data_IF_987957422119
#
_entry.id   IF_987957422119
#
_cell.length_a   1.000
_cell.length_b   1.000
_cell.length_c   1.000
_cell.angle_alpha   90.00
_cell.angle_beta   90.00
_cell.angle_gamma   90.00
#
_symmetry.space_group_name_H-M   'P 1'
#
loop_
_entity.id
_entity.type
_entity.pdbx_description
1 polymer ?
#
# COMPACT_ATOMS: atom_id res chain seq x y z
N UNK A 1 -10.71 7.90 -2.20
CA UNK A 1 -10.43 6.75 -2.35
C UNK A 1 -11.73 5.82 -2.30
N UNK A 2 -12.56 6.16 -0.39
CA UNK A 2 -13.56 5.13 0.03
C UNK A 2 -14.37 4.36 -0.91
N UNK A 3 -14.85 5.26 -2.51
CA UNK A 3 -15.73 4.69 -3.13
C UNK A 3 -15.05 3.59 -3.87
N UNK A 4 -14.04 3.99 -4.19
CA UNK A 4 -13.14 2.85 -4.91
C UNK A 4 -13.09 1.33 -4.46
N UNK A 5 -12.71 1.44 -2.59
CA UNK A 5 -12.36 0.40 -1.88
C UNK A 5 -13.82 -0.76 -1.77
N UNK A 6 -15.13 0.46 -1.85
CA UNK A 6 -16.19 -0.20 -1.37
C UNK A 6 -16.68 -0.76 -2.28
N UNK A 7 -16.85 -0.64 -3.47
CA UNK A 7 -17.30 -0.67 -4.81
C UNK A 7 -16.31 -1.18 -6.06
N UNK A 8 -15.20 -1.65 -5.88
CA UNK A 8 -13.78 -1.63 -7.11
C UNK A 8 -14.36 -0.45 -8.30
N UNK A 9 -13.09 -0.34 -8.69
CA UNK A 9 -12.84 0.21 -9.41
C UNK A 9 -13.75 0.36 -10.72
N UNK A 10 -13.92 -0.77 -11.25
CA UNK A 10 -14.51 -1.12 -12.65
C UNK A 10 -16.25 -0.89 -12.62
N UNK A 11 -16.53 -0.98 -11.13
CA UNK A 11 -18.00 -0.73 -10.32
C UNK A 11 -18.90 0.45 -10.01
N UNK A 12 -17.93 1.57 -10.33
CA UNK A 12 -17.63 2.97 -9.81
C UNK A 12 -18.30 3.87 -11.02
N UNK A 13 -19.32 4.61 -11.05
CA UNK A 13 -19.62 5.69 -12.21
C UNK A 13 -18.95 6.65 -12.04
N UNK A 14 -19.07 7.63 -12.97
CA UNK A 14 -18.41 9.02 -12.77
C UNK A 14 -19.50 10.02 -12.00
N UNK A 15 -20.94 9.42 -12.43
CA UNK A 15 -21.95 10.14 -11.81
C UNK A 15 -21.81 9.78 -9.91
N UNK A 16 -21.51 8.40 -9.96
CA UNK A 16 -21.13 8.45 -8.43
C UNK A 16 -20.17 9.39 -8.13
N UNK A 17 -19.04 9.52 -8.52
CA UNK A 17 -18.12 9.89 -8.31
C UNK A 17 -17.78 11.16 -8.52
N UNK A 18 -18.70 11.65 -8.91
CA UNK A 18 -19.26 13.66 -9.09
C UNK A 18 -20.30 13.78 -7.57
N UNK A 19 -21.18 12.85 -7.49
CA UNK A 19 -21.66 12.75 -5.94
C UNK A 19 -20.95 12.79 -5.16
N UNK A 20 -20.10 11.56 -4.80
CA UNK A 20 -19.31 11.63 -3.66
C UNK A 20 -18.46 12.56 -3.41
N UNK A 21 -18.26 13.18 -4.79
CA UNK A 21 -17.28 14.79 -4.84
C UNK A 21 -17.59 16.06 -3.98
N UNK A 22 -18.89 15.92 -4.28
CA UNK A 22 -19.90 17.58 -4.30
C UNK A 22 -19.85 18.36 -5.62
N UNK A 23 -19.35 17.68 -6.16
CA UNK A 23 -19.17 18.28 -7.67
C UNK A 23 -19.99 17.81 -8.82
N UNK A 24 -20.37 18.91 -9.85
CA UNK A 24 -21.08 18.49 -10.70
C UNK A 24 -20.30 17.50 -11.77
N UNK A 25 -21.28 16.57 -12.13
CA UNK A 25 -20.63 15.65 -13.42
C UNK A 25 -19.77 16.24 -14.61
N UNK A 26 -19.86 17.14 -14.65
CA UNK A 26 -19.82 18.27 -16.09
C UNK A 26 -18.24 18.78 -15.35
N UNK A 27 -18.04 19.23 -14.56
CA UNK A 27 -17.25 19.48 -14.09
C UNK A 27 -15.94 18.19 -13.95
N UNK A 28 -16.20 17.11 -13.13
CA UNK A 28 -15.57 15.88 -13.32
C UNK A 28 -14.74 15.60 -14.20
N UNK A 29 -15.78 15.39 -15.60
CA UNK A 29 -15.05 15.09 -16.75
C UNK A 29 -14.39 16.63 -17.34
N UNK A 30 -14.39 17.20 -16.82
CA UNK A 30 -13.52 18.32 -17.27
C UNK A 30 -11.86 18.32 -17.57
N UNK A 31 -11.80 18.00 -15.88
CA UNK A 31 -10.36 17.32 -15.13
C UNK A 31 -9.99 16.17 -15.48
N UNK A 32 -11.00 14.91 -15.27
CA UNK A 32 -10.75 13.55 -15.41
C UNK A 32 -11.98 12.96 -16.65
N UNK A 33 -11.26 12.62 -17.98
CA UNK A 33 -12.44 12.20 -18.44
C UNK A 33 -12.87 11.14 -18.24
N UNK A 34 -12.06 9.97 -17.59
CA UNK A 34 -12.36 8.84 -17.05
C UNK A 34 -12.34 8.43 -15.65
N UNK A 35 -13.29 7.50 -14.85
CA UNK A 35 -12.61 7.61 -13.95
C UNK A 35 -10.98 6.48 -13.96
N UNK A 36 -10.73 5.53 -14.71
CA UNK A 36 -9.76 5.15 -14.50
C UNK A 36 -8.68 6.65 -14.32
N UNK A 37 -8.54 7.67 -15.22
CA UNK A 37 -8.01 8.66 -14.99
C UNK A 37 -7.86 9.25 -13.33
N UNK A 38 -8.96 9.07 -13.15
CA UNK A 38 -8.86 9.90 -11.64
C UNK A 38 -8.37 9.04 -10.87
N UNK A 39 -8.89 7.49 -10.82
CA UNK A 39 -8.16 6.65 -10.07
C UNK A 39 -6.66 6.54 -9.66
N UNK A 40 -5.99 6.50 -11.43
CA UNK A 40 -4.56 6.51 -11.52
C UNK A 40 -3.56 7.77 -10.84
N UNK A 41 -4.32 9.29 -11.14
CA UNK A 41 -4.14 10.25 -9.62
C UNK A 41 -4.19 10.39 -8.71
N UNK A 42 -5.30 9.91 -8.19
CA UNK A 42 -5.31 9.49 -6.92
C UNK A 42 -4.18 8.66 -6.15
N UNK A 43 -4.16 7.24 -7.02
CA UNK A 43 -3.09 6.41 -6.48
C UNK A 43 -1.93 7.41 -6.21
N UNK A 44 -1.40 8.02 -7.71
CA UNK A 44 0.35 8.45 -7.60
C UNK A 44 0.27 9.42 -6.48
N UNK A 45 -0.93 10.02 -6.03
CA UNK A 45 -1.06 11.10 -5.65
C UNK A 45 -0.34 10.70 -3.74
N UNK A 46 -0.85 9.46 -3.88
CA UNK A 46 -1.28 8.74 -2.01
C UNK A 46 0.16 7.97 -2.26
N UNK A 47 0.54 7.12 -3.51
CA UNK A 47 1.93 6.44 -2.92
C UNK A 47 3.25 7.37 -3.14
N UNK A 48 3.06 8.79 -3.56
CA UNK A 48 3.89 9.46 -3.53
C UNK A 48 4.15 10.15 -2.65
N UNK A 49 2.96 10.52 -1.16
CA UNK A 49 2.94 11.28 -0.01
C UNK A 49 4.05 10.09 0.69
N UNK A 50 3.23 8.67 0.39
CA UNK A 50 3.59 7.86 1.60
C UNK A 50 5.21 6.97 1.12
N UNK A 51 5.39 7.24 0.05
CA UNK A 51 7.08 7.14 -0.04
C UNK A 51 7.65 8.58 0.01
N UNK A 52 7.60 9.67 0.42
CA UNK A 52 8.05 10.57 1.06
C UNK A 52 7.95 10.67 2.33
N UNK A 53 6.44 10.14 3.25
CA UNK A 53 6.87 10.38 4.31
C UNK A 53 7.63 9.33 5.17
N UNK A 54 7.43 7.86 4.48
CA UNK A 54 8.97 6.73 4.58
C UNK A 54 10.06 6.88 4.51
N UNK A 55 10.45 7.80 3.73
CA UNK A 55 11.74 8.41 3.07
C UNK A 55 12.04 9.62 4.28
N UNK A 56 11.52 10.46 5.14
CA UNK A 56 11.44 11.41 6.23
C UNK A 56 11.20 11.03 7.23
N UNK A 57 10.52 9.50 7.33
CA UNK A 57 11.34 8.71 8.51
C UNK A 57 12.72 8.11 8.86
N UNK A 58 13.31 7.62 7.72
CA UNK A 58 14.53 7.24 7.64
C UNK A 58 15.00 8.31 7.97
N UNK A 59 15.34 9.47 7.87
CA UNK A 59 16.28 10.80 8.10
C UNK A 59 16.28 10.83 9.44
N UNK A 60 15.12 10.40 10.60
CA UNK A 60 14.67 11.26 12.09
C UNK A 60 14.67 10.12 12.62
N UNK A 61 14.27 8.55 12.35
CA UNK A 61 14.54 7.47 13.08
C UNK A 61 14.37 6.57 12.17
N UNK A 62 15.75 5.83 12.54
CA UNK A 62 16.39 4.50 11.89
C UNK A 62 16.02 3.28 12.23
N UNK A 63 14.98 2.72 13.43
CA UNK A 63 14.58 1.48 13.91
C UNK A 63 13.13 0.90 13.27
N UNK A 64 13.62 -0.21 13.11
CA UNK A 64 12.42 -1.38 12.74
C UNK A 64 11.05 -1.02 13.71
N UNK A 65 10.98 -0.49 14.73
CA UNK A 65 9.98 -0.20 15.35
C UNK A 65 9.18 1.48 14.83
N UNK A 66 10.06 2.39 14.24
CA UNK A 66 9.15 3.08 14.01
C UNK A 66 8.61 3.23 12.44
N UNK A 67 9.13 2.30 11.59
CA UNK A 67 8.02 2.36 10.55
C UNK A 67 6.99 0.98 11.16
N UNK A 68 7.07 -0.02 11.48
CA UNK A 68 6.12 -0.67 12.29
C UNK A 68 5.41 0.71 13.18
N UNK A 69 5.66 1.17 13.83
CA UNK A 69 4.07 2.04 14.66
C UNK A 69 4.05 3.05 13.28
N UNK A 70 5.01 3.63 12.60
CA UNK A 70 3.87 4.56 11.31
C UNK A 70 2.76 3.14 10.54
N UNK A 71 3.06 2.07 9.89
CA UNK A 71 2.43 1.26 9.48
C UNK A 71 1.13 0.65 10.06
N UNK A 72 1.14 0.15 11.44
CA UNK A 72 0.19 0.13 12.48
C UNK A 72 -0.78 1.33 12.66
N UNK A 73 -0.25 2.34 12.36
CA UNK A 73 -1.06 3.83 12.70
C UNK A 73 -1.96 4.01 11.75
N UNK A 74 -1.56 3.12 10.46
CA UNK A 74 -1.97 3.36 9.12
C UNK A 74 -3.05 2.18 8.14
N UNK A 75 -3.27 1.27 9.52
CA UNK A 75 -3.45 0.07 9.19
C UNK A 75 -4.27 -0.08 7.67
N UNK A 76 -5.75 1.24 8.34
CA UNK A 76 -7.00 1.07 7.15
C UNK A 76 -6.36 1.57 5.54
N UNK A 77 -5.74 2.43 5.89
CA UNK A 77 -5.05 2.91 4.77
C UNK A 77 -4.26 1.96 3.51
N UNK A 78 -3.16 1.03 4.43
CA UNK A 78 -2.56 0.17 3.44
C UNK A 78 -3.61 -1.17 3.13
N UNK A 79 -4.59 -1.48 4.14
CA UNK A 79 -5.47 -2.22 3.44
C UNK A 79 -6.72 -2.15 2.39
N UNK A 80 -6.64 -0.67 2.43
CA UNK A 80 -7.09 0.01 1.29
C UNK A 80 -6.57 -0.10 0.24
N UNK A 81 -5.23 0.47 -0.46
CA UNK A 81 -4.11 0.17 -1.02
C UNK A 81 -4.31 -0.97 -1.41
N UNK A 82 -3.48 -2.16 -0.83
CA UNK A 82 -3.67 -2.89 -1.31
C UNK A 82 -4.99 -3.94 -2.03
N UNK A 83 -6.23 -3.76 -1.28
CA UNK A 83 -7.51 -4.14 -1.58
C UNK A 83 -7.43 -3.53 -2.87
N UNK A 84 -7.48 -1.84 -3.35
CA UNK A 84 -7.56 -1.42 -4.81
C UNK A 84 -6.40 -2.37 -5.56
N UNK A 85 -5.21 -2.56 -5.32
CA UNK A 85 -3.95 -3.47 -6.01
C UNK A 85 -4.53 -4.77 -6.46
N UNK A 86 -5.12 -5.43 -5.86
CA UNK A 86 -5.75 -6.43 -5.69
C UNK A 86 -6.57 -6.38 -6.92
N UNK A 87 -8.01 -5.18 -6.67
CA UNK A 87 -8.84 -6.04 -7.71
C UNK A 87 -8.40 -5.05 -8.82
N UNK A 88 -7.38 -4.04 -9.07
CA UNK A 88 -6.64 -4.01 -10.33
C UNK A 88 -6.76 -5.12 -11.12
N UNK A 89 -5.43 -6.05 -10.44
CA UNK A 89 -5.33 -7.43 -11.04
C UNK A 89 -5.99 -8.20 -11.21
N UNK A 90 -6.88 -8.14 -10.52
CA UNK A 90 -8.61 -9.25 -10.90
C UNK A 90 -9.02 -8.92 -12.06
N UNK A 91 -9.64 -7.68 -11.58
CA UNK A 91 -10.94 -6.90 -13.05
C UNK A 91 -9.78 -6.28 -14.34
N UNK A 92 -9.32 -5.72 -14.22
CA UNK A 92 -8.43 -4.82 -15.18
C UNK A 92 -6.83 -4.97 -15.20
N UNK A 93 -6.95 -6.30 -15.41
CA UNK A 93 -5.38 -7.44 -15.83
C UNK A 93 -5.29 -7.00 -17.26
N UNK A 94 -6.32 -6.48 -18.24
CA UNK A 94 -6.07 -6.03 -19.41
C UNK A 94 -5.18 -4.50 -20.07
N UNK A 95 -6.06 -3.86 -19.06
CA UNK A 95 -5.37 -2.57 -18.97
C UNK A 95 -3.99 -2.51 -18.37
N UNK A 96 -3.17 -2.22 -19.38
CA UNK A 96 -1.80 -2.33 -19.38
C UNK A 96 -1.14 -1.07 -18.16
N UNK A 97 -2.04 0.35 -18.82
CA UNK A 97 -1.76 1.39 -17.49
C UNK A 97 -1.93 1.09 -16.29
N UNK A 98 -2.88 0.58 -15.64
CA UNK A 98 -3.12 0.36 -14.46
C UNK A 98 -2.47 -0.80 -13.85
N UNK A 99 -1.87 -1.93 -14.56
CA UNK A 99 -1.10 -3.06 -14.54
C UNK A 99 0.26 -2.11 -14.11
N UNK A 100 0.62 -1.22 -14.94
CA UNK A 100 1.80 -0.42 -14.36
C UNK A 100 1.87 0.58 -13.55
N UNK A 101 0.58 1.26 -13.25
CA UNK A 101 0.04 1.98 -12.16
C UNK A 101 0.92 1.39 -10.88
N UNK A 102 0.05 -0.14 -10.51
CA UNK A 102 0.56 -1.11 -9.37
C UNK A 102 1.91 -1.48 -9.34
N UNK A 103 2.86 -1.75 -10.59
CA UNK A 103 4.15 -2.25 -10.18
C UNK A 103 4.94 -0.85 -10.23
N UNK A 104 4.51 -0.20 -10.47
CA UNK A 104 5.05 1.16 -10.24
C UNK A 104 5.12 1.81 -8.28
N UNK A 105 3.71 1.43 -8.22
CA UNK A 105 3.47 1.83 -6.55
C UNK A 105 4.10 1.12 -5.59
N UNK A 106 4.56 -0.94 -5.97
CA UNK A 106 5.43 -1.72 -5.42
C UNK A 106 6.61 -1.41 -5.29
N UNK A 107 6.89 -0.80 -6.54
CA UNK A 107 8.60 0.58 -6.40
C UNK A 107 9.08 1.26 -5.75
N UNK A 108 7.95 2.17 -5.84
CA UNK A 108 7.88 3.37 -5.08
C UNK A 108 8.26 3.36 -3.16
N UNK A 109 7.38 2.20 -3.26
CA UNK A 109 7.43 1.66 -1.70
C UNK A 109 8.69 0.98 -1.43
N UNK A 110 9.32 -0.34 -1.92
CA UNK A 110 10.00 -1.11 -2.26
C UNK A 110 11.45 0.20 -1.68
N UNK A 111 11.47 1.40 -2.33
CA UNK A 111 13.13 2.19 -2.53
C UNK A 111 12.81 3.36 -1.39
N UNK A 112 11.20 3.57 -0.83
CA UNK A 112 11.65 3.99 0.46
C UNK A 112 11.98 3.05 1.60
N UNK A 113 11.56 1.92 1.16
CA UNK A 113 11.94 0.94 2.57
C UNK A 113 13.13 0.67 2.59
N UNK A 114 13.98 0.62 1.23
CA UNK A 114 15.29 -0.12 0.99
C UNK A 114 16.19 1.48 1.63
N UNK A 115 16.06 2.78 1.70
CA UNK A 115 16.85 3.73 2.71
C UNK A 115 16.35 3.73 3.92
N UNK A 116 15.27 3.01 4.57
CA UNK A 116 14.59 2.76 5.66
C UNK A 116 15.70 1.66 6.13
N UNK A 117 16.37 1.15 5.15
CA UNK A 117 17.18 -0.22 6.05
C UNK A 117 18.53 0.11 5.82
N UNK A 118 19.38 0.72 5.96
CA UNK A 118 20.58 0.80 5.47
C UNK A 118 21.39 -0.28 6.13
N UNK A 119 22.32 -1.43 4.92
CA UNK A 119 23.28 -1.77 5.74
C UNK A 119 22.85 -3.63 4.94
N UNK A 120 21.61 -3.56 4.32
CA UNK A 120 21.48 -4.60 3.06
C UNK A 120 22.64 -4.02 1.68
N UNK A 121 23.62 -4.95 1.71
CA UNK A 121 24.65 -4.71 0.75
C UNK A 121 23.86 -5.45 -0.33
N UNK A 122 23.16 -6.56 -0.58
CA UNK A 122 22.17 -6.94 -1.42
C UNK A 122 20.43 -6.34 -1.39
N UNK A 123 20.20 -5.12 -0.69
CA UNK A 123 19.11 -4.38 -1.27
C UNK A 123 17.59 -5.02 -1.07
N UNK A 124 17.72 -6.17 -0.05
CA UNK A 124 16.45 -7.44 -0.48
C UNK A 124 15.56 -6.80 1.33
N UNK A 125 15.87 -5.93 1.66
CA UNK A 125 15.23 -6.09 3.11
C UNK A 125 14.14 -4.89 2.72
N UNK A 126 14.10 -4.41 1.99
CA UNK A 126 12.96 -3.31 1.91
C UNK A 126 11.93 -4.73 1.19
N UNK A 127 12.31 -5.67 0.49
CA UNK A 127 11.61 -5.92 -0.25
C UNK A 127 10.92 -6.89 1.33
N UNK A 128 11.73 -8.00 1.54
CA UNK A 128 11.14 -8.64 2.65
C UNK A 128 10.47 -8.04 3.87
N UNK A 129 10.38 -7.08 4.50
CA UNK A 129 9.32 -6.17 4.84
C UNK A 129 8.55 -6.01 3.94
N UNK A 130 8.17 -5.79 3.23
CA UNK A 130 7.02 -4.83 1.93
C UNK A 130 6.45 -6.56 1.65
N UNK A 131 6.74 -7.39 2.14
CA UNK A 131 6.37 -8.88 1.70
C UNK A 131 5.42 -9.82 2.88
N UNK A 132 6.20 -9.55 3.94
CA UNK A 132 5.56 -9.98 5.30
C UNK A 132 4.47 -8.94 5.52
N UNK A 133 5.06 -7.41 5.34
CA UNK A 133 3.69 -6.58 5.62
C UNK A 133 2.46 -7.03 4.89
N UNK A 134 2.94 -6.96 3.49
CA UNK A 134 1.50 -7.12 2.81
C UNK A 134 1.04 -8.79 2.90
N UNK A 135 1.46 -9.77 3.65
CA UNK A 135 1.03 -10.57 3.96
C UNK A 135 0.17 -10.27 5.61
N UNK A 136 0.68 -9.63 6.16
CA UNK A 136 0.08 -9.72 8.13
C UNK A 136 -0.90 -8.48 7.08
N UNK A 137 -1.21 -7.52 6.39
CA UNK A 137 -2.64 -6.64 6.18
C UNK A 137 -3.18 -7.61 5.63
N UNK A 138 -3.02 -8.74 4.69
CA UNK A 138 -3.81 -9.58 4.10
C UNK A 138 -4.76 -10.17 5.04
N UNK A 139 -3.89 -10.86 6.19
CA UNK A 139 -4.36 -11.58 7.57
C UNK A 139 -5.66 -10.75 8.51
N UNK A 140 -4.91 -9.43 8.51
CA UNK A 140 -5.86 -8.66 9.58
C UNK A 140 -7.39 -8.45 8.74
N UNK A 141 -6.84 -7.72 7.03
CA UNK A 141 -8.29 -7.66 6.35
C UNK A 141 -9.77 -8.61 7.10
N UNK A 142 -9.48 -9.55 7.95
CA UNK A 142 -10.34 -10.61 8.62
C UNK A 142 -10.38 -10.45 9.99
N UNK A 143 -9.83 -8.96 10.58
CA UNK A 143 -9.04 -8.79 11.74
C UNK A 143 -9.61 -9.79 12.97
N UNK A 144 -8.92 -10.88 13.68
CA UNK A 144 -8.71 -11.56 14.84
C UNK A 144 -7.93 -11.40 16.29
N UNK A 145 -8.21 -12.02 17.25
CA UNK A 145 -7.15 -11.66 18.09
C UNK A 145 -5.82 -12.18 18.09
N UNK A 146 -5.57 -12.76 16.75
CA UNK A 146 -3.98 -13.38 16.41
C UNK A 146 -3.75 -12.83 15.24
N UNK A 147 -4.17 -11.95 15.04
CA UNK A 147 -3.29 -10.86 13.62
C UNK A 147 -3.11 -9.19 14.24
N UNK A 148 -3.22 -9.37 15.63
CA UNK A 148 -2.28 -7.77 16.37
C UNK A 148 -0.96 -7.92 16.21
N UNK A 149 -0.69 -6.41 15.66
CA UNK A 149 0.80 -6.46 15.38
C UNK A 149 1.78 -7.00 16.42
N UNK A 150 1.42 -6.68 17.86
CA UNK A 150 3.05 -7.38 18.73
C UNK A 150 2.71 -9.02 18.32
N UNK A 151 1.44 -9.77 18.02
CA UNK A 151 1.89 -11.18 18.27
C UNK A 151 2.42 -11.35 17.07
N UNK A 152 2.25 -11.07 15.64
CA UNK A 152 3.17 -11.00 14.42
C UNK A 152 4.56 -10.90 14.97
N UNK A 153 4.90 -9.50 15.19
CA UNK A 153 6.09 -9.25 15.33
C UNK A 153 6.80 -10.10 15.95
N UNK A 154 6.49 -10.73 16.98
CA UNK A 154 6.73 -11.49 18.23
C UNK A 154 7.22 -12.88 17.66
N UNK A 155 6.13 -13.53 16.30
CA UNK A 155 6.01 -14.43 15.60
C UNK A 155 7.39 -14.15 14.80
N UNK A 156 8.02 -12.99 14.32
CA UNK A 156 9.08 -12.94 12.93
C UNK A 156 10.21 -12.90 13.68
N UNK A 157 10.07 -12.20 15.13
CA UNK A 157 11.17 -12.57 16.20
C UNK A 157 12.05 -13.90 15.99
N UNK A 158 10.56 -14.49 16.84
CA UNK A 158 11.11 -16.07 16.63
C UNK A 158 11.75 -17.02 15.62
N UNK A 159 11.09 -16.47 14.67
CA UNK A 159 11.21 -17.46 12.96
C UNK A 159 13.08 -16.82 12.70
N UNK A 160 13.29 -15.11 13.18
CA UNK A 160 15.05 -14.84 13.23
C UNK A 160 15.36 -15.87 13.91
N UNK A 161 15.54 -16.43 15.06
CA UNK A 161 16.29 -17.10 16.05
C UNK A 161 16.72 -18.37 15.31
N UNK A 162 15.32 -19.38 14.30
CA UNK A 162 15.97 -20.14 13.66
C UNK A 162 16.75 -20.29 12.79
N UNK A 163 16.64 -18.83 11.89
CA UNK A 163 17.54 -18.62 10.86
C UNK A 163 19.09 -18.90 11.64
N UNK A 164 19.25 -18.05 12.49
CA UNK A 164 20.54 -17.68 13.27
C UNK A 164 21.51 -19.23 13.80
N UNK A 165 20.17 -19.86 13.83
CA UNK A 165 21.11 -21.42 14.48
C UNK A 165 20.92 -22.97 13.35
N UNK A 166 21.07 -22.36 12.05
CA UNK A 166 21.38 -23.14 10.90
C UNK A 166 22.54 -23.21 10.66
N UNK A 167 23.84 -23.94 11.42
CA UNK A 167 25.21 -24.17 10.87
C UNK A 167 24.54 -25.60 9.98
#
# INVERSE_FOLDING_TARGET
MPIFVAKGVSSVSMRELSSALGVSTGTLYHYFPTKEILFESMVKQVVAMDAKEITELSESHSGLTDIMNFVAARETHFINLMLLAVDVKRHLSESNELAELVEDSFASYRRALDRFFPGDAKGKSGMAFLSFFLGALFLKNKATEETDWPALFEGLENLKTLFQNKD
#
